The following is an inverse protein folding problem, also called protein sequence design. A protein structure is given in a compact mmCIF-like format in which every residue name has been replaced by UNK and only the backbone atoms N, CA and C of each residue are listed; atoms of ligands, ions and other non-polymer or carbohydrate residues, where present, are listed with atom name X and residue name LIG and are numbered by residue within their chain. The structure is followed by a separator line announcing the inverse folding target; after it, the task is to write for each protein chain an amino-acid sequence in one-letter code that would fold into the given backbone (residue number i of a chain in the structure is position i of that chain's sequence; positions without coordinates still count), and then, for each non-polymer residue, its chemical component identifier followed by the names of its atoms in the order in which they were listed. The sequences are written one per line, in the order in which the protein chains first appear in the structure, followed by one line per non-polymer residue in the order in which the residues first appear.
data_IF_177071976418
#
_entry.id   IF_177071976418
#
_cell.length_a   1.000
_cell.length_b   1.000
_cell.length_c   1.000
_cell.angle_alpha   90.00
_cell.angle_beta   90.00
_cell.angle_gamma   90.00
#
_symmetry.space_group_name_H-M   'P 1'
#
loop_
_entity.id
_entity.type
_entity.pdbx_description
1 polymer ?
#
# COMPACT_ATOMS: atom_id res chain seq x y z
N UNK A 1 -2.46 -17.67 6.78
CA UNK A 1 -3.50 -17.34 5.52
C UNK A 1 -2.77 -16.19 5.50
N UNK A 2 -2.22 -15.75 4.00
CA UNK A 2 -2.06 -14.44 3.16
C UNK A 2 -3.57 -13.37 3.15
N UNK A 3 -3.35 -12.43 4.06
CA UNK A 3 -4.45 -11.54 4.68
C UNK A 3 -4.47 -10.46 3.33
N UNK A 4 -5.12 -10.58 2.28
CA UNK A 4 -5.44 -9.25 1.22
C UNK A 4 -7.42 -9.02 2.03
N UNK A 5 -7.01 -7.81 3.09
CA UNK A 5 -8.94 -7.94 2.97
C UNK A 5 -9.64 -7.68 2.20
N UNK A 6 -10.57 -8.55 1.62
CA UNK A 6 -11.43 -8.31 0.68
C UNK A 6 -12.00 -7.29 0.76
N UNK A 7 -12.04 -6.59 -0.08
CA UNK A 7 -13.05 -5.09 0.16
C UNK A 7 -12.28 -4.15 -1.28
N UNK A 8 -11.51 -4.46 -1.96
CA UNK A 8 -10.68 -3.84 -3.20
C UNK A 8 -10.99 -2.44 -3.48
N UNK A 9 -10.09 -1.39 -3.29
CA UNK A 9 -10.35 -0.33 -3.04
C UNK A 9 -11.55 0.64 -3.45
N UNK A 10 -12.15 0.49 -2.54
CA UNK A 10 -13.51 1.35 -2.60
C UNK A 10 -13.32 3.03 -2.78
N UNK A 11 -14.20 3.81 -3.62
CA UNK A 11 -13.89 4.83 -4.23
C UNK A 11 -13.21 6.14 -3.04
N UNK A 12 -13.34 6.24 -1.78
CA UNK A 12 -12.93 6.48 -0.91
C UNK A 12 -11.29 6.39 -0.47
N UNK A 13 -11.75 4.67 -0.26
CA UNK A 13 -10.05 4.24 -0.49
C UNK A 13 -9.37 4.56 -0.93
N UNK A 14 -10.04 4.69 -2.35
CA UNK A 14 -8.75 4.97 -4.02
C UNK A 14 -8.27 6.19 -3.47
N UNK A 15 -8.92 7.37 -3.11
CA UNK A 15 -8.92 8.55 -3.60
C UNK A 15 -7.43 9.06 -2.52
N UNK A 16 -8.13 8.52 -0.76
CA UNK A 16 -6.80 9.20 0.21
C UNK A 16 -5.74 8.44 -0.59
N UNK A 17 -5.38 6.83 -0.75
CA UNK A 17 -4.53 6.19 -1.97
C UNK A 17 -3.56 7.11 -2.35
N UNK A 18 -4.40 7.66 -3.53
CA UNK A 18 -4.03 8.37 -4.88
C UNK A 18 -3.34 9.75 -4.16
N UNK A 19 -3.90 10.46 -3.15
CA UNK A 19 -3.43 11.59 -2.46
C UNK A 19 -1.81 11.01 -1.80
N UNK A 20 -1.57 10.77 -1.37
CA UNK A 20 -0.63 9.75 -0.46
C UNK A 20 0.57 9.54 -1.58
N UNK A 21 0.19 8.79 -2.81
CA UNK A 21 1.11 8.32 -3.41
C UNK A 21 1.59 9.55 -4.57
N UNK A 22 0.47 10.66 -4.68
CA UNK A 22 1.03 11.88 -5.42
C UNK A 22 1.92 12.51 -4.28
N UNK A 23 1.80 12.53 -3.09
CA UNK A 23 2.71 13.07 -2.31
C UNK A 23 4.10 12.26 -2.08
N UNK A 24 4.60 11.15 -2.31
CA UNK A 24 5.41 10.27 -2.38
C UNK A 24 6.21 9.64 -3.94
N UNK A 25 5.37 10.12 -4.74
CA UNK A 25 6.02 10.13 -6.61
C UNK A 25 5.99 8.95 -6.59
N UNK A 26 4.99 7.75 -5.82
CA UNK A 26 4.72 6.36 -6.00
C UNK A 26 3.33 5.94 -6.46
N UNK A 27 3.15 4.54 -6.73
CA UNK A 27 2.18 4.31 -7.45
C UNK A 27 1.05 3.77 -6.30
N UNK A 28 -0.54 3.76 -6.85
CA UNK A 28 -1.16 3.67 -5.56
C UNK A 28 -0.94 2.62 -4.88
N UNK A 29 -0.84 1.01 -5.68
CA UNK A 29 -0.27 -0.34 -5.11
C UNK A 29 0.98 -0.25 -4.31
N UNK A 30 2.31 0.55 -4.68
CA UNK A 30 3.31 0.73 -3.57
C UNK A 30 2.53 1.19 -2.33
N UNK A 31 1.79 2.09 -2.45
CA UNK A 31 1.29 2.96 -1.28
C UNK A 31 0.25 2.01 -0.11
N UNK A 32 -0.52 1.25 -1.09
CA UNK A 32 -1.56 0.19 -0.57
C UNK A 32 0.00 -0.51 0.65
N UNK A 33 0.73 -1.17 -0.37
CA UNK A 33 1.86 -2.63 0.18
C UNK A 33 2.38 -1.87 1.14
N UNK A 34 2.85 -0.37 1.20
CA UNK A 34 3.85 0.11 2.45
C UNK A 34 3.53 0.19 3.45
N UNK A 35 1.68 1.07 3.20
CA UNK A 35 0.60 0.73 4.25
C UNK A 35 0.47 -0.61 5.10
N UNK A 36 0.31 -1.91 4.12
CA UNK A 36 -0.35 -2.83 5.05
C UNK A 36 0.89 -3.72 5.41
N UNK A 37 2.48 -3.26 5.42
CA UNK A 37 3.81 -3.64 5.88
C UNK A 37 3.89 -2.39 7.13
N UNK A 38 3.41 -1.56 7.12
CA UNK A 38 4.02 -0.60 8.42
C UNK A 38 2.70 -1.11 9.21
N UNK A 39 1.83 -1.49 9.20
CA UNK A 39 0.93 -1.79 10.17
C UNK A 39 1.17 -2.97 11.31
N UNK A 40 2.32 -3.90 11.08
CA UNK A 40 2.55 -4.92 12.20
C UNK A 40 4.29 -5.18 11.43
N UNK A 41 5.06 -5.33 12.51
CA UNK A 41 6.91 -6.13 12.15
C UNK A 41 6.16 -7.53 11.63
N UNK A 42 5.19 -8.38 11.92
CA UNK A 42 5.34 -9.56 11.26
C UNK A 42 4.33 -9.50 10.71
N UNK A 43 3.87 -8.64 9.59
CA UNK A 43 3.12 -8.66 8.52
C UNK A 43 3.92 -8.86 7.40
N UNK A 44 3.79 -10.01 6.67
CA UNK A 44 4.82 -10.62 5.65
C UNK A 44 3.48 -10.99 4.44
N UNK A 45 4.07 -9.54 3.02
CA UNK A 45 3.28 -9.65 2.18
C UNK A 45 3.56 -10.82 0.80
N UNK A 46 2.46 -11.60 0.04
CA UNK A 46 2.56 -12.23 -0.47
C UNK A 46 2.26 -11.82 -1.89
N UNK A 47 2.07 -10.27 -2.86
CA UNK A 47 1.59 -9.84 -3.76
C UNK A 47 1.85 -10.57 -5.33
N UNK A 48 0.42 -11.26 -5.76
CA UNK A 48 0.65 -11.67 -7.19
C UNK A 48 0.91 -10.80 -7.74
N UNK A 49 1.45 -11.00 -8.72
CA UNK A 49 2.50 -10.41 -10.30
C UNK A 49 2.05 -11.27 -11.39
N UNK A 50 1.56 -10.91 -12.64
CA UNK A 50 2.00 -11.50 -13.45
C UNK A 50 2.32 -11.21 -14.78
N UNK A 51 3.48 -9.60 -14.05
CA UNK A 51 4.20 -8.91 -15.16
C UNK A 51 5.36 -8.62 -14.47
N UNK A 52 6.66 -8.07 -15.02
CA UNK A 52 7.77 -7.61 -14.40
C UNK A 52 7.66 -6.27 -13.89
N UNK A 53 6.94 -5.41 -14.77
CA UNK A 53 6.18 -3.55 -13.82
C UNK A 53 6.15 -4.36 -12.68
N UNK A 54 5.03 -4.80 -12.19
CA UNK A 54 4.22 -5.23 -10.86
C UNK A 54 4.77 -5.92 -10.45
N UNK A 55 6.04 -6.66 -10.87
CA UNK A 55 6.83 -7.32 -9.57
C UNK A 55 7.85 -5.93 -9.30
N UNK A 56 8.34 -5.57 -10.10
CA UNK A 56 9.53 -3.95 -9.73
C UNK A 56 8.63 -3.41 -8.90
N UNK A 57 7.55 -2.74 -8.73
CA UNK A 57 6.65 -2.10 -8.12
C UNK A 57 6.53 -2.67 -6.77
N UNK A 58 6.24 -3.80 -6.71
CA UNK A 58 5.90 -4.41 -5.61
C UNK A 58 6.81 -4.56 -4.41
N UNK A 59 8.48 -4.91 -5.23
CA UNK A 59 9.45 -4.93 -4.23
C UNK A 59 9.65 -3.60 -3.89
N UNK A 60 9.77 -2.56 -4.80
CA UNK A 60 9.78 -0.69 -4.19
C UNK A 60 8.85 -0.38 -2.71
N UNK A 61 8.11 -1.08 -2.80
CA UNK A 61 6.89 -0.25 -1.93
C UNK A 61 7.87 -1.00 -0.87
N UNK A 62 8.11 -2.05 -0.64
CA UNK A 62 8.93 -2.64 0.94
C UNK A 62 9.83 -1.16 1.04
N UNK A 63 10.94 -0.58 0.45
CA UNK A 63 11.58 1.18 0.36
C UNK A 63 10.76 2.27 0.50
N UNK A 64 9.24 2.19 0.71
CA UNK A 64 8.64 3.62 0.90
C UNK A 64 8.12 3.68 2.19
N UNK A 65 8.87 4.76 2.92
CA UNK A 65 8.51 4.93 3.97
C UNK A 65 7.47 6.25 4.27
N UNK A 66 6.26 5.53 4.72
CA UNK A 66 5.13 6.59 4.91
C UNK A 66 5.16 7.68 6.03
N UNK A 67 4.98 8.53 5.80
CA UNK A 67 5.27 9.39 7.24
C UNK A 67 4.06 9.04 8.39
N UNK A 68 3.81 9.83 9.38
CA UNK A 68 3.41 9.82 10.61
C UNK A 68 1.68 10.06 10.35
N UNK A 69 1.80 10.94 9.06
CA UNK A 69 0.70 11.85 9.41
C UNK A 69 0.05 10.89 7.74
N UNK A 70 0.47 10.07 6.94
CA UNK A 70 0.18 9.46 5.59
C UNK A 70 -0.02 8.33 6.64
N UNK A 71 0.51 7.55 7.55
CA UNK A 71 0.02 6.22 8.15
C UNK A 71 -1.72 6.86 9.13
N UNK A 72 -1.61 7.89 9.48
CA UNK A 72 -2.89 8.47 10.37
C UNK A 72 -4.00 8.71 9.62
N UNK A 73 -3.99 9.46 8.25
CA UNK A 73 -4.63 9.34 6.96
C UNK A 73 -5.17 7.91 6.52
N UNK A 74 -4.60 6.69 6.39
CA UNK A 74 -4.54 5.89 5.89
C UNK A 74 -5.19 4.86 7.01
N UNK A 75 -4.99 4.92 8.24
CA UNK A 75 -5.35 4.36 9.47
C UNK A 75 -7.21 4.42 9.32
N UNK A 76 -7.54 5.22 8.56
CA UNK A 76 -8.95 5.51 8.49
C UNK A 76 -9.57 4.50 6.97
N UNK A 77 -8.77 3.67 6.36
CA UNK A 77 -9.06 2.65 5.69
C UNK A 77 -10.37 1.50 6.24
N UNK A 78 -9.90 0.94 7.37
CA UNK A 78 -10.05 0.16 7.67
C UNK A 78 -9.94 -0.06 9.35
#
# INVERSE_FOLDING_TARGET
MPFFPVGGFQPLTAARLDAVAARHGATVPQVALAWLLARSPNILLIPGTGSPVHLEENVAAGTLELSPADLAELSELG
#
